data_IF_733919172138
#
_entry.id   IF_733919172138
#
_cell.length_a   1.000
_cell.length_b   1.000
_cell.length_c   1.000
_cell.angle_alpha   90.00
_cell.angle_beta   90.00
_cell.angle_gamma   90.00
#
_symmetry.space_group_name_H-M   'P 1'
#
loop_
_entity.id
_entity.type
_entity.pdbx_description
1 polymer ?
#
# COMPACT_ATOMS: atom_id res chain seq x y z
N UNK A 1 -35.79 12.08 11.68
CA UNK A 1 -34.67 10.91 12.45
C UNK A 1 -34.05 12.06 13.26
N UNK A 2 -33.73 11.63 14.37
CA UNK A 2 -32.64 12.49 15.20
C UNK A 2 -31.10 11.70 14.96
N UNK A 3 -30.21 13.13 14.87
CA UNK A 3 -28.95 12.54 14.88
C UNK A 3 -28.66 11.27 16.34
N UNK A 4 -27.55 10.38 16.10
CA UNK A 4 -26.84 10.14 16.86
C UNK A 4 -26.37 10.83 18.20
N UNK A 5 -26.33 10.58 19.21
CA UNK A 5 -26.25 11.54 20.41
C UNK A 5 -24.20 11.56 20.56
N UNK A 6 -23.60 11.19 19.38
CA UNK A 6 -22.22 10.76 19.81
C UNK A 6 -20.91 11.42 18.52
N UNK A 7 -19.98 11.56 18.23
CA UNK A 7 -19.90 12.00 17.28
C UNK A 7 -18.58 11.48 16.41
N UNK A 8 -18.16 11.96 15.69
CA UNK A 8 -17.05 11.67 14.46
C UNK A 8 -15.66 11.28 15.87
N UNK A 9 -15.41 12.25 16.19
CA UNK A 9 -14.03 12.29 17.36
C UNK A 9 -14.27 10.97 18.33
N UNK A 10 -15.18 10.70 18.48
CA UNK A 10 -15.66 9.83 19.81
C UNK A 10 -15.42 8.26 19.06
N UNK A 11 -15.88 8.08 18.12
CA UNK A 11 -15.45 6.78 17.40
C UNK A 11 -14.21 6.76 16.82
N UNK A 12 -13.44 8.18 16.38
CA UNK A 12 -12.55 8.16 16.03
C UNK A 12 -11.72 7.67 17.11
N UNK A 13 -11.25 7.79 18.55
CA UNK A 13 -11.03 7.40 19.63
C UNK A 13 -11.47 5.93 19.57
N UNK A 14 -12.07 5.25 19.39
CA UNK A 14 -12.93 4.54 19.65
C UNK A 14 -11.97 2.96 19.06
N UNK A 15 -12.24 3.54 17.21
CA UNK A 15 -11.87 2.53 16.47
C UNK A 15 -10.15 2.43 16.86
N UNK A 16 -9.50 3.79 17.19
CA UNK A 16 -7.88 3.44 17.12
C UNK A 16 -7.71 2.93 18.36
N UNK A 17 -8.13 3.28 19.50
CA UNK A 17 -7.92 2.44 21.05
C UNK A 17 -8.24 0.85 20.73
N UNK A 18 -9.09 0.69 20.08
CA UNK A 18 -9.47 -1.15 19.59
C UNK A 18 -8.15 -1.47 18.72
N UNK A 19 -7.35 -0.48 17.44
CA UNK A 19 -7.15 -0.94 17.18
C UNK A 19 -5.31 -1.22 17.80
N UNK A 20 -4.74 -0.08 18.40
CA UNK A 20 -3.66 0.06 19.26
C UNK A 20 -3.27 -0.82 20.45
N UNK A 21 -4.34 -0.81 21.03
CA UNK A 21 -4.73 -1.87 22.07
C UNK A 21 -4.08 -1.16 23.23
N UNK A 22 -4.33 0.17 22.99
CA UNK A 22 -3.55 1.09 23.95
C UNK A 22 -4.35 2.55 23.93
N UNK A 23 -4.58 3.40 25.04
CA UNK A 23 -4.62 4.75 25.18
C UNK A 23 -3.60 5.59 25.05
N UNK A 24 -2.76 5.38 26.02
CA UNK A 24 -1.39 6.12 25.21
C UNK A 24 -1.04 6.38 23.84
N UNK A 25 -0.96 5.00 23.43
CA UNK A 25 -0.52 4.67 21.58
C UNK A 25 -1.54 5.68 21.01
N UNK A 26 -3.25 5.38 20.94
CA UNK A 26 -3.89 6.06 20.95
C UNK A 26 -3.78 7.69 20.85
N UNK A 27 -3.54 8.49 21.87
CA UNK A 27 -2.98 9.63 22.34
C UNK A 27 -2.37 10.44 21.63
N UNK A 28 -1.36 9.67 21.48
CA UNK A 28 0.38 9.86 20.92
C UNK A 28 -0.23 10.41 19.13
N UNK A 29 -1.30 9.06 18.42
CA UNK A 29 -1.65 9.13 17.17
C UNK A 29 -2.73 10.03 16.59
N UNK A 30 -3.24 10.98 17.68
CA UNK A 30 -4.78 11.39 17.68
C UNK A 30 -3.97 13.03 18.19
N UNK A 31 -2.91 13.34 18.24
CA UNK A 31 -2.30 14.83 19.13
C UNK A 31 -3.17 14.91 20.30
N UNK A 32 -3.97 13.77 21.27
CA UNK A 32 -4.64 14.12 22.65
C UNK A 32 -3.64 13.63 23.83
N UNK A 33 -4.48 13.97 25.03
CA UNK A 33 -3.48 13.51 26.09
C UNK A 33 -4.29 12.34 26.41
N UNK A 34 -3.78 11.29 27.07
CA UNK A 34 -4.32 9.87 27.58
C UNK A 34 -5.08 10.24 28.16
N UNK A 35 -5.84 11.12 28.77
CA UNK A 35 -7.21 11.68 29.99
C UNK A 35 -8.13 11.49 28.54
N UNK A 36 -8.12 12.86 27.47
CA UNK A 36 -9.02 13.50 26.80
C UNK A 36 -9.67 11.81 25.76
N UNK A 37 -8.66 10.72 25.40
CA UNK A 37 -8.66 9.66 24.86
C UNK A 37 -9.71 8.78 25.14
N UNK A 38 -9.46 9.02 26.32
CA UNK A 38 -10.26 7.72 27.71
C UNK A 38 -11.58 8.97 28.00
N UNK A 39 -11.94 10.23 28.05
CA UNK A 39 -13.09 10.40 28.03
C UNK A 39 -14.04 10.88 26.53
N UNK A 40 -13.37 10.43 25.83
CA UNK A 40 -14.04 10.28 24.46
C UNK A 40 -14.74 9.40 24.24
N UNK A 41 -13.91 7.84 24.90
CA UNK A 41 -14.32 6.45 24.57
C UNK A 41 -15.73 6.67 25.90
N UNK A 42 -15.24 7.08 26.84
CA UNK A 42 -16.42 7.03 27.75
C UNK A 42 -17.96 7.86 27.35
N UNK A 43 -17.58 8.86 27.17
CA UNK A 43 -18.66 9.84 26.49
C UNK A 43 -19.34 8.55 25.29
N UNK A 44 -18.67 8.10 24.37
CA UNK A 44 -19.58 7.34 23.74
C UNK A 44 -20.05 5.95 24.39
N UNK A 45 -19.12 5.51 24.94
CA UNK A 45 -20.27 4.19 26.10
C UNK A 45 -21.46 4.68 26.66
N UNK A 46 -21.16 5.91 27.14
CA UNK A 46 -22.38 6.34 27.88
C UNK A 46 -23.58 6.76 27.03
N UNK A 47 -23.79 7.37 25.83
CA UNK A 47 -24.20 7.67 24.85
C UNK A 47 -24.73 6.61 23.61
N UNK A 48 -24.20 5.30 24.09
CA UNK A 48 -24.40 3.78 23.70
C UNK A 48 -25.35 2.82 25.01
N UNK A 49 -24.46 3.22 25.89
CA UNK A 49 -25.30 2.55 27.10
C UNK A 49 -24.85 1.35 27.49
N UNK A 50 -23.55 1.18 26.82
CA UNK A 50 -22.73 -0.10 27.04
C UNK A 50 -21.17 0.01 26.69
N UNK A 51 -20.47 -0.99 27.73
CA UNK A 51 -19.05 -0.76 27.69
C UNK A 51 -18.65 -1.16 26.01
N UNK A 52 -17.78 -0.39 26.01
CA UNK A 52 -16.63 -0.41 24.37
C UNK A 52 -15.51 -1.77 24.88
N UNK A 53 -14.84 -1.47 25.84
CA UNK A 53 -13.57 -2.24 26.50
C UNK A 53 -13.96 -2.20 27.91
N UNK A 54 -13.27 -3.55 28.41
CA UNK A 54 -13.08 -3.91 29.29
C UNK A 54 -12.05 -3.50 29.93
N UNK A 55 -12.03 -2.85 31.35
CA UNK A 55 -10.86 -1.77 32.04
C UNK A 55 -10.09 -2.79 33.52
N UNK A 56 -9.15 -3.49 32.75
CA UNK A 56 -8.19 -4.13 33.50
C UNK A 56 -6.53 -3.00 33.42
N UNK A 57 -6.54 -3.00 34.74
CA UNK A 57 -5.26 -2.27 34.91
C UNK A 57 -3.94 -2.67 33.88
N UNK A 58 -3.76 -3.39 33.43
CA UNK A 58 -3.16 -4.38 32.45
C UNK A 58 -3.22 -4.51 30.85
N UNK A 59 -4.59 -4.36 30.82
CA UNK A 59 -4.55 -4.78 29.00
C UNK A 59 -5.79 -4.07 29.16
N UNK A 60 -5.81 -3.37 27.93
CA UNK A 60 -7.17 -2.80 26.91
C UNK A 60 -7.84 -3.97 26.28
N UNK A 61 -9.19 -4.55 26.73
CA UNK A 61 -9.09 -5.77 25.67
C UNK A 61 -10.34 -5.46 25.34
N UNK A 62 -11.16 -5.59 24.16
CA UNK A 62 -12.78 -4.84 23.87
C UNK A 62 -13.69 -5.95 24.14
N UNK A 63 -14.70 -5.20 24.29
CA UNK A 63 -16.08 -6.20 24.84
C UNK A 63 -16.62 -6.89 23.83
N UNK A 64 -17.25 -7.92 23.87
CA UNK A 64 -18.40 -8.29 22.84
C UNK A 64 -19.45 -7.73 21.95
N UNK A 65 -19.69 -6.73 22.44
CA UNK A 65 -20.29 -5.33 22.06
C UNK A 65 -19.54 -4.25 21.23
N UNK A 66 -18.70 -4.32 21.88
CA UNK A 66 -17.40 -3.47 21.27
C UNK A 66 -16.91 -4.32 19.84
N UNK A 67 -17.15 -5.32 20.03
CA UNK A 67 -16.46 -5.99 18.81
C UNK A 67 -17.80 -5.76 17.73
N UNK A 68 -18.60 -5.71 18.08
CA UNK A 68 -19.63 -6.05 16.95
C UNK A 68 -19.77 -4.56 16.68
N UNK A 69 -19.64 -3.33 17.20
CA UNK A 69 -19.79 -2.20 17.06
C UNK A 69 -19.32 -1.50 16.16
N UNK A 70 -17.41 -2.47 16.63
CA UNK A 70 -16.70 -2.10 15.79
C UNK A 70 -16.58 -1.47 14.05
N UNK A 71 -17.26 -2.69 13.87
CA UNK A 71 -17.35 -2.86 12.04
C UNK A 71 -18.35 -0.95 11.33
N UNK A 72 -19.62 -0.96 12.44
CA UNK A 72 -20.38 -0.05 12.24
C UNK A 72 -19.65 1.44 12.62
N UNK A 73 -18.67 1.54 13.46
CA UNK A 73 -18.02 2.83 13.41
C UNK A 73 -16.92 2.90 12.35
N UNK A 74 -16.73 1.95 12.20
CA UNK A 74 -15.15 1.74 10.94
C UNK A 74 -16.38 2.72 9.78
N UNK A 75 -17.18 1.76 9.62
CA UNK A 75 -18.07 2.30 8.40
C UNK A 75 -18.55 4.10 8.23
N UNK A 76 -18.67 4.90 9.42
CA UNK A 76 -19.51 5.63 9.52
C UNK A 76 -18.18 6.28 9.25
N UNK A 77 -16.89 6.29 10.02
CA UNK A 77 -15.62 6.90 9.49
C UNK A 77 -15.13 6.82 8.21
N UNK A 78 -15.33 5.63 7.87
CA UNK A 78 -14.74 5.37 6.03
C UNK A 78 -15.94 6.77 5.08
N UNK A 79 -17.20 6.70 5.38
CA UNK A 79 -17.94 7.66 4.81
C UNK A 79 -18.12 9.23 5.04
N UNK A 80 -17.71 9.02 6.35
CA UNK A 80 -17.21 10.69 6.64
C UNK A 80 -15.87 11.35 5.89
N UNK A 81 -14.63 10.10 5.86
CA UNK A 81 -13.79 10.89 4.83
C UNK A 81 -14.34 10.74 3.01
N UNK A 82 -15.28 9.85 3.09
CA UNK A 82 -15.69 9.83 1.37
C UNK A 82 -16.13 11.22 1.54
N UNK A 83 -17.13 11.73 2.13
CA UNK A 83 -18.14 13.45 1.99
C UNK A 83 -17.00 14.08 2.40
N UNK A 84 -15.63 14.42 3.19
CA UNK A 84 -14.86 15.25 3.08
C UNK A 84 -14.02 15.15 1.73
N UNK A 85 -13.50 14.28 0.99
CA UNK A 85 -12.81 13.50 0.33
C UNK A 85 -14.32 14.80 -1.35
N UNK A 86 -14.83 14.47 -1.00
CA UNK A 86 -16.31 14.96 -2.35
C UNK A 86 -15.96 16.48 -2.18
N UNK A 87 -15.93 16.76 -0.76
CA UNK A 87 -16.04 18.78 -0.70
C UNK A 87 -14.65 19.05 -1.30
N UNK A 88 -13.35 18.12 -1.09
CA UNK A 88 -12.13 18.53 -1.79
C UNK A 88 -11.91 18.34 -3.06
N UNK A 89 -13.14 17.40 -3.89
CA UNK A 89 -12.36 17.71 -4.87
C UNK A 89 -13.41 18.27 -5.91
N UNK A 90 -14.71 18.78 -5.32
CA UNK A 90 -15.18 20.30 -5.90
C UNK A 90 -14.38 21.16 -6.09
N UNK A 91 -13.36 21.16 -4.90
CA UNK A 91 -12.39 22.82 -4.87
C UNK A 91 -11.05 22.08 -5.92
N UNK A 92 -10.68 20.76 -5.87
CA UNK A 92 -9.48 20.46 -6.50
C UNK A 92 -9.76 20.57 -8.17
N UNK A 93 -11.28 20.41 -8.14
CA UNK A 93 -12.13 20.36 -9.87
C UNK A 93 -11.42 21.73 -10.38
N UNK A 94 -11.72 22.25 -9.71
CA UNK A 94 -11.57 24.14 -10.05
C UNK A 94 -9.85 24.09 -10.17
N UNK A 95 -9.08 23.94 -9.42
CA UNK A 95 -7.58 24.10 -9.72
C UNK A 95 -6.76 23.09 -10.17
N UNK A 96 -7.65 21.74 -10.68
CA UNK A 96 -6.98 20.92 -11.87
C UNK A 96 -5.77 19.87 -10.85
N UNK A 97 -6.04 19.94 -9.63
CA UNK A 97 -5.48 18.89 -8.74
C UNK A 97 -5.69 17.67 -9.28
N UNK A 98 -4.99 16.41 -9.53
CA UNK A 98 -4.81 14.88 -9.17
C UNK A 98 -4.19 14.45 -8.49
N UNK A 99 -4.61 13.45 -7.13
CA UNK A 99 -4.20 13.01 -6.40
C UNK A 99 -3.77 11.44 -6.62
N UNK A 100 -2.66 11.13 -6.81
CA UNK A 100 -2.32 9.59 -7.23
C UNK A 100 -1.86 8.89 -6.36
N UNK A 101 -2.10 7.82 -5.79
CA UNK A 101 -1.69 6.92 -4.57
C UNK A 101 -0.71 5.89 -5.29
N UNK A 102 0.78 5.78 -4.90
CA UNK A 102 1.53 4.60 -5.28
C UNK A 102 2.62 4.34 -4.20
N UNK A 103 3.01 2.69 -4.21
CA UNK A 103 4.15 2.30 -3.47
C UNK A 103 5.88 3.31 -4.18
N UNK A 104 6.61 3.44 -2.64
CA UNK A 104 7.79 4.47 -3.15
C UNK A 104 8.43 3.72 -4.26
N UNK A 105 8.62 2.31 -4.70
CA UNK A 105 9.20 2.02 -6.01
C UNK A 105 8.64 3.07 -7.27
N UNK A 106 6.97 2.70 -7.62
CA UNK A 106 5.87 2.95 -8.47
C UNK A 106 6.33 4.60 -8.29
N UNK A 107 6.44 5.29 -7.41
CA UNK A 107 6.26 6.36 -7.43
C UNK A 107 7.46 7.21 -7.97
N UNK A 108 8.75 6.52 -7.77
CA UNK A 108 9.90 7.27 -8.31
C UNK A 108 10.43 6.59 -9.44
N UNK A 109 10.24 5.31 -10.14
CA UNK A 109 10.59 5.14 -11.16
C UNK A 109 9.44 5.57 -12.64
N UNK A 110 8.21 5.06 -12.28
CA UNK A 110 7.54 5.12 -13.16
C UNK A 110 6.59 6.64 -13.41
N UNK A 111 6.09 6.77 -11.98
CA UNK A 111 5.18 8.16 -11.96
C UNK A 111 5.81 9.14 -12.37
N UNK A 112 7.31 9.91 -12.18
CA UNK A 112 7.85 11.52 -12.27
C UNK A 112 8.36 10.81 -14.11
N UNK A 113 7.93 10.06 -14.96
CA UNK A 113 8.17 10.44 -16.52
C UNK A 113 6.78 10.61 -17.03
N UNK A 114 5.91 9.75 -16.47
CA UNK A 114 4.20 9.48 -17.09
C UNK A 114 4.00 11.81 -16.07
N UNK A 115 4.10 11.82 -15.34
CA UNK A 115 3.94 13.17 -14.69
C UNK A 115 4.29 14.27 -15.85
N UNK A 116 5.76 14.56 -15.86
CA UNK A 116 6.52 14.91 -17.06
C UNK A 116 5.79 15.34 -18.50
N UNK A 117 5.30 13.70 -18.88
CA UNK A 117 4.86 14.17 -20.29
C UNK A 117 3.06 14.57 -20.13
N UNK A 118 2.77 14.08 -19.51
CA UNK A 118 1.50 14.68 -19.02
C UNK A 118 1.33 16.23 -18.57
N UNK A 119 2.23 16.68 -17.84
CA UNK A 119 2.46 18.07 -17.76
C UNK A 119 2.78 19.18 -18.56
N UNK A 120 3.30 18.61 -19.38
CA UNK A 120 3.63 19.15 -20.73
C UNK A 120 2.88 19.48 -21.87
N UNK A 121 1.82 19.01 -21.86
CA UNK A 121 0.36 19.18 -22.74
C UNK A 121 -0.77 19.82 -21.93
N UNK A 122 -0.59 19.89 -20.40
CA UNK A 122 -1.74 20.21 -19.67
C UNK A 122 -0.88 21.34 -18.38
N UNK A 123 -0.53 22.15 -18.64
CA UNK A 123 0.32 22.68 -17.41
C UNK A 123 -0.44 23.01 -16.29
N UNK A 124 -2.23 23.30 -16.68
CA UNK A 124 -2.56 24.01 -15.45
C UNK A 124 -3.42 22.94 -14.43
N UNK A 125 -2.68 21.45 -14.77
CA UNK A 125 -2.96 20.09 -14.15
C UNK A 125 -1.63 20.01 -13.39
N UNK A 126 -2.00 19.90 -11.83
CA UNK A 126 -1.07 19.75 -10.74
C UNK A 126 -1.05 18.31 -10.00
N UNK A 127 -0.06 17.54 -10.64
CA UNK A 127 -0.55 15.89 -9.60
C UNK A 127 0.35 15.53 -8.85
N UNK A 128 -0.60 15.43 -6.95
CA UNK A 128 -0.11 14.99 -5.93
C UNK A 128 0.41 14.08 -5.74
N UNK A 129 1.48 12.76 -5.68
CA UNK A 129 1.57 11.97 -5.22
C UNK A 129 1.66 11.55 -3.82
N UNK A 130 0.94 10.69 -3.41
CA UNK A 130 0.88 10.45 -2.23
C UNK A 130 2.06 8.43 -1.92
N UNK A 131 2.69 8.92 -1.04
CA UNK A 131 3.13 7.78 -1.16
C UNK A 131 2.41 6.72 0.15
N UNK A 132 2.32 5.39 -0.52
CA UNK A 132 1.25 4.68 0.70
C UNK A 132 1.85 3.10 0.16
N UNK A 133 1.78 2.56 1.67
CA UNK A 133 2.53 1.07 1.71
C UNK A 133 1.31 -0.09 0.48
N UNK A 134 1.85 -0.99 0.27
CA UNK A 134 1.20 -1.32 -1.21
C UNK A 134 -0.20 -2.29 -0.77
N UNK A 135 -0.16 -2.64 0.74
CA UNK A 135 -1.55 -3.03 1.31
C UNK A 135 -2.74 -1.61 1.61
N UNK A 136 -2.36 -0.54 1.30
CA UNK A 136 -2.91 0.68 1.88
C UNK A 136 -3.64 1.20 0.29
N UNK A 137 -3.03 0.68 -1.43
CA UNK A 137 -3.01 1.22 -1.84
C UNK A 137 -4.39 1.26 -2.59
N UNK A 138 -5.30 0.40 -2.56
CA UNK A 138 -7.27 0.25 -2.99
C UNK A 138 -7.32 1.20 -1.48
N UNK A 139 -7.39 0.96 -0.75
CA UNK A 139 -7.99 1.67 0.28
C UNK A 139 -7.63 3.33 -0.04
N UNK A 140 -7.02 3.90 -0.09
CA UNK A 140 -6.50 5.30 -0.09
C UNK A 140 -7.54 6.07 -1.75
N UNK A 141 -7.63 4.67 -2.65
CA UNK A 141 -8.96 5.23 -3.63
C UNK A 141 -10.23 4.76 -3.01
N UNK A 142 -10.69 4.43 -2.37
CA UNK A 142 -11.58 3.55 -1.48
C UNK A 142 -12.39 4.57 -0.73
N UNK A 143 -11.09 5.15 0.07
CA UNK A 143 -11.38 6.30 0.93
C UNK A 143 -11.91 7.66 0.50
N UNK A 144 -11.18 7.79 -0.82
CA UNK A 144 -11.49 9.16 -1.54
C UNK A 144 -10.03 9.73 -1.00
N UNK A 145 -9.22 9.29 -0.32
CA UNK A 145 -7.98 9.92 -0.19
C UNK A 145 -6.72 10.14 -1.68
N UNK A 146 -6.94 9.64 -2.31
CA UNK A 146 -6.93 9.85 -3.44
C UNK A 146 -8.14 9.42 -4.51
N UNK A 147 -7.35 10.02 -5.74
CA UNK A 147 -8.33 9.89 -6.82
C UNK A 147 -8.14 8.80 -7.94
N UNK A 148 -6.70 8.56 -7.54
CA UNK A 148 -6.25 7.42 -8.58
C UNK A 148 -4.96 6.37 -8.11
N UNK A 149 -5.06 5.56 -8.04
CA UNK A 149 -3.76 4.84 -7.33
C UNK A 149 -2.89 4.05 -8.53
N UNK A 150 -2.07 3.66 -8.81
CA UNK A 150 -0.70 2.88 -9.49
C UNK A 150 0.13 2.11 -8.69
N UNK A 151 -0.04 0.69 -9.03
CA UNK A 151 0.87 -0.14 -8.25
C UNK A 151 0.36 -1.87 -8.42
N UNK A 152 0.98 -2.54 -7.72
CA UNK A 152 0.47 -4.08 -8.10
C UNK A 152 -0.11 -4.61 -7.71
N UNK A 153 -0.51 -5.40 -8.51
CA UNK A 153 -2.10 -6.02 -8.20
C UNK A 153 -2.57 -6.58 -7.35
N UNK A 154 -3.49 -5.95 -6.81
CA UNK A 154 -4.29 -6.43 -5.82
C UNK A 154 -5.69 -6.62 -5.81
N UNK A 155 -6.57 -7.48 -5.34
CA UNK A 155 -7.86 -7.70 -5.10
C UNK A 155 -8.79 -6.70 -4.49
N UNK A 156 -9.64 -6.12 -4.87
CA UNK A 156 -10.46 -4.84 -4.82
C UNK A 156 -11.89 -5.14 -4.87
N UNK A 157 -12.61 -4.18 -3.79
CA UNK A 157 -14.55 -4.34 -4.18
C UNK A 157 -14.96 -3.82 -5.43
N UNK A 158 -16.14 -4.17 -5.24
CA UNK A 158 -16.92 -3.22 -6.64
C UNK A 158 -17.02 -1.95 -6.67
N UNK A 159 -16.25 -1.33 -5.74
CA UNK A 159 -16.41 -0.12 -5.85
C UNK A 159 -14.97 0.94 -6.40
N UNK A 160 -14.30 -0.29 -6.66
CA UNK A 160 -13.04 0.05 -7.66
C UNK A 160 -12.72 -0.68 -8.82
N UNK A 161 -12.71 -0.01 -9.68
CA UNK A 161 -12.40 -0.73 -10.97
C UNK A 161 -10.21 -0.43 -10.72
N UNK A 162 -10.27 -1.76 -11.53
CA UNK A 162 -8.92 -2.73 -11.61
C UNK A 162 -8.66 -2.31 -13.12
N UNK A 163 -7.62 -2.17 -13.86
CA UNK A 163 -7.07 -1.86 -15.05
C UNK A 163 -5.91 -2.22 -15.04
N UNK A 164 -5.42 -3.76 -15.40
CA UNK A 164 -3.83 -3.91 -15.88
C UNK A 164 -3.27 -3.06 -16.96
N UNK A 165 -1.98 -2.79 -16.87
CA UNK A 165 -1.34 -1.68 -17.50
C UNK A 165 -0.27 -2.56 -18.04
N UNK A 166 0.71 -3.23 -17.84
CA UNK A 166 1.75 -4.26 -17.91
C UNK A 166 2.10 -5.35 -16.45
N UNK A 167 2.82 -6.02 -17.28
CA UNK A 167 3.48 -7.16 -16.49
C UNK A 167 4.93 -7.52 -16.23
N UNK A 168 5.82 -7.47 -15.25
CA UNK A 168 7.43 -7.29 -15.07
C UNK A 168 7.37 -8.56 -14.65
N UNK A 169 8.47 -9.34 -14.91
CA UNK A 169 8.94 -10.85 -14.20
C UNK A 169 9.35 -10.32 -13.20
N UNK A 170 9.46 -11.64 -12.08
CA UNK A 170 10.36 -11.30 -11.19
C UNK A 170 11.60 -11.90 -10.91
N UNK A 171 12.62 -11.19 -10.58
CA UNK A 171 14.13 -11.21 -10.72
C UNK A 171 15.04 -11.32 -9.94
N UNK A 172 15.74 -11.96 -10.01
CA UNK A 172 17.11 -11.58 -9.14
C UNK A 172 17.75 -10.74 -9.13
N UNK A 173 17.96 -9.95 -7.86
CA UNK A 173 18.79 -8.84 -7.55
C UNK A 173 19.79 -8.92 -7.10
N UNK A 174 21.16 -8.68 -7.29
CA UNK A 174 22.69 -9.18 -6.69
C UNK A 174 23.80 -8.71 -7.09
N UNK A 175 24.94 -8.50 -6.27
CA UNK A 175 25.86 -7.76 -6.06
C UNK A 175 26.49 -8.25 -7.74
N UNK A 176 27.30 -7.84 -8.01
CA UNK A 176 28.27 -8.54 -9.10
C UNK A 176 29.35 -9.69 -9.12
N UNK A 177 29.66 -9.90 -7.54
CA UNK A 177 30.77 -10.28 -6.79
C UNK A 177 29.71 -11.90 -6.23
N UNK A 178 28.15 -11.76 -6.26
CA UNK A 178 27.14 -12.73 -5.86
C UNK A 178 27.49 -13.99 -6.58
N UNK A 179 27.61 -15.69 -6.79
CA UNK A 179 27.64 -16.38 -7.09
C UNK A 179 26.85 -17.02 -8.47
N UNK A 180 25.62 -15.93 -8.28
CA UNK A 180 24.66 -16.23 -9.29
C UNK A 180 25.10 -15.53 -10.19
N UNK A 181 25.69 -14.10 -10.28
CA UNK A 181 25.75 -12.56 -10.78
C UNK A 181 26.20 -13.34 -11.98
N UNK A 182 26.60 -14.63 -12.16
CA UNK A 182 27.47 -15.06 -13.25
C UNK A 182 26.72 -15.70 -14.49
N UNK A 183 25.36 -16.53 -13.65
CA UNK A 183 24.37 -16.89 -14.67
C UNK A 183 23.62 -16.81 -15.52
N UNK A 184 23.51 -16.94 -16.45
CA UNK A 184 22.24 -16.48 -17.46
C UNK A 184 20.78 -16.08 -16.76
N UNK A 185 20.85 -17.53 -16.25
CA UNK A 185 19.49 -17.53 -15.60
C UNK A 185 19.38 -18.45 -14.50
N UNK A 186 18.58 -18.21 -13.35
CA UNK A 186 18.93 -18.98 -12.02
C UNK A 186 17.13 -19.35 -11.93
N UNK A 187 17.29 -20.51 -11.00
CA UNK A 187 16.13 -21.48 -10.86
C UNK A 187 15.67 -20.83 -9.16
N UNK A 188 14.75 -21.42 -8.85
CA UNK A 188 14.29 -21.82 -7.08
C UNK A 188 15.07 -22.18 -6.26
N UNK A 189 15.53 -23.29 -6.97
CA UNK A 189 16.12 -24.74 -6.17
C UNK A 189 17.80 -23.95 -5.94
N UNK A 190 18.41 -22.73 -6.98
CA UNK A 190 19.48 -22.38 -6.80
C UNK A 190 19.69 -21.53 -6.20
N UNK A 191 18.11 -20.50 -5.55
CA UNK A 191 18.24 -19.32 -4.59
C UNK A 191 18.19 -20.37 -3.49
N UNK A 192 18.12 -21.33 -3.10
CA UNK A 192 17.14 -21.73 -1.57
C UNK A 192 19.13 -21.57 -1.09
N UNK A 193 20.02 -22.07 -1.70
CA UNK A 193 21.41 -22.02 -1.38
C UNK A 193 21.82 -20.69 -0.67
N UNK A 194 21.21 -19.55 -0.90
CA UNK A 194 21.79 -18.11 -0.62
C UNK A 194 20.64 -17.40 0.06
N UNK A 195 21.41 -16.31 1.21
CA UNK A 195 20.85 -15.47 1.66
C UNK A 195 19.91 -14.64 0.58
N UNK A 196 18.51 -14.66 0.94
CA UNK A 196 17.87 -14.00 0.59
C UNK A 196 16.54 -12.34 1.37
N UNK A 197 16.83 -10.96 1.48
CA UNK A 197 15.96 -10.45 1.58
C UNK A 197 15.23 -10.02 1.13
N UNK A 198 13.62 -9.56 1.86
CA UNK A 198 12.01 -9.37 1.69
C UNK A 198 12.30 -8.20 1.73
N UNK A 199 11.73 -7.44 0.91
CA UNK A 199 11.08 -5.95 1.34
C UNK A 199 9.68 -5.98 1.08
N UNK A 200 9.12 -5.68 2.92
CA UNK A 200 7.94 -6.11 3.27
C UNK A 200 7.37 -7.63 3.22
N UNK A 201 6.30 -7.38 4.17
CA UNK A 201 5.49 -8.49 4.17
C UNK A 201 4.75 -9.16 3.14
N UNK A 202 4.73 -8.41 2.42
CA UNK A 202 3.99 -8.59 0.53
C UNK A 202 5.19 -9.72 -0.09
N UNK A 203 5.93 -8.83 0.13
CA UNK A 203 7.24 -9.23 -0.59
C UNK A 203 7.11 -11.02 -0.21
N UNK A 204 7.36 -11.34 0.90
CA UNK A 204 7.63 -12.19 2.17
C UNK A 204 6.38 -12.97 1.34
N UNK A 205 5.06 -12.88 1.56
CA UNK A 205 4.06 -13.82 0.80
C UNK A 205 3.86 -13.89 -0.19
N UNK A 206 4.38 -12.99 -1.45
CA UNK A 206 4.61 -13.70 -3.02
C UNK A 206 5.59 -14.29 -2.53
N UNK A 207 6.86 -14.47 -2.42
CA UNK A 207 7.80 -15.25 -2.41
C UNK A 207 7.48 -16.63 -1.98
N UNK A 208 6.42 -16.40 -0.77
CA UNK A 208 6.04 -18.12 -0.06
C UNK A 208 5.30 -18.82 -0.98
N UNK A 209 4.44 -17.52 -1.78
CA UNK A 209 3.31 -18.25 -3.33
C UNK A 209 3.78 -19.03 -3.95
N UNK A 210 4.99 -18.30 -4.53
CA UNK A 210 5.70 -18.53 -5.72
C UNK A 210 6.20 -19.90 -5.38
N UNK A 211 6.87 -20.54 -4.37
CA UNK A 211 7.00 -22.15 -4.35
C UNK A 211 6.20 -22.40 -3.65
N UNK A 212 4.84 -22.77 -3.61
CA UNK A 212 3.80 -23.57 -2.75
C UNK A 212 4.01 -25.15 -3.54
N UNK A 213 4.36 -25.30 -4.69
CA UNK A 213 4.46 -26.33 -5.52
C UNK A 213 5.92 -27.67 -5.33
N UNK A 214 6.88 -26.78 -4.36
CA UNK A 214 8.07 -26.98 -4.47
C UNK A 214 8.49 -27.89 -3.37
N UNK A 215 8.87 -29.15 -2.72
CA UNK A 215 9.26 -29.66 -1.69
C UNK A 215 9.89 -28.79 -0.21
N UNK A 216 9.41 -28.42 0.78
CA UNK A 216 10.03 -27.81 1.95
C UNK A 216 11.38 -27.52 1.80
N UNK A 217 12.16 -28.58 1.43
CA UNK A 217 13.28 -28.44 1.75
C UNK A 217 14.14 -27.47 0.18
N UNK A 218 13.02 -27.65 -0.67
CA UNK A 218 13.38 -26.28 -2.23
C UNK A 218 12.67 -24.98 -1.61
N UNK A 219 11.96 -24.97 -0.06
CA UNK A 219 11.36 -23.28 -0.59
C UNK A 219 12.36 -22.42 -0.06
N UNK A 220 12.37 -21.46 -0.65
CA UNK A 220 13.29 -19.98 -0.30
C UNK A 220 12.46 -19.36 0.54
N UNK A 221 13.17 -19.65 1.86
CA UNK A 221 12.78 -18.27 3.20
C UNK A 221 13.85 -16.96 3.22
N UNK A 222 13.01 -16.06 3.25
CA UNK A 222 14.07 -14.69 3.30
C UNK A 222 14.79 -15.05 4.89
N UNK A 223 15.60 -14.20 5.12
CA UNK A 223 16.94 -14.52 6.25
C UNK A 223 16.62 -13.48 7.22
N UNK A 224 15.69 -11.92 6.13
CA UNK A 224 15.87 -11.04 6.63
C UNK A 224 14.37 -10.44 6.27
N UNK A 225 13.49 -9.17 6.74
CA UNK A 225 12.79 -8.26 5.79
C UNK A 225 12.92 -7.48 6.48
N UNK A 226 12.83 -6.17 5.29
CA UNK A 226 13.39 -4.90 5.69
C UNK A 226 11.40 -4.30 4.98
N UNK A 227 11.57 -3.05 5.52
CA UNK A 227 9.94 -2.18 5.05
C UNK A 227 10.25 -1.66 3.99
N UNK A 228 11.29 -1.17 3.31
CA UNK A 228 11.49 -0.80 2.03
C UNK A 228 12.59 -1.37 0.85
N UNK A 229 11.88 -1.19 -0.34
CA UNK A 229 12.75 -2.08 -1.52
C UNK A 229 14.24 -1.14 -1.73
N UNK A 230 14.35 -0.14 -0.94
CA UNK A 230 15.60 0.38 -0.76
C UNK A 230 16.91 -0.11 -0.25
N UNK A 231 15.92 -0.15 0.95
CA UNK A 231 17.07 -1.18 1.82
C UNK A 231 17.42 -2.81 1.83
N UNK A 232 16.42 -3.50 0.98
CA UNK A 232 16.50 -4.41 0.69
C UNK A 232 18.01 -4.93 -0.89
N UNK A 233 17.57 -3.58 -1.62
CA UNK A 233 18.81 -3.37 -2.78
C UNK A 233 20.07 -2.66 -1.98
N UNK A 234 19.92 -1.59 -1.30
CA UNK A 234 21.16 -1.43 -0.47
C UNK A 234 21.58 -3.01 0.22
N UNK A 235 21.41 -3.55 1.13
CA UNK A 235 21.61 -5.20 1.70
C UNK A 235 22.22 -6.02 0.00
N UNK A 236 21.82 -6.37 -1.01
CA UNK A 236 22.30 -6.83 -2.00
C UNK A 236 23.46 -5.98 -2.65
N UNK A 237 23.45 -4.75 -2.70
CA UNK A 237 24.46 -3.98 -3.16
C UNK A 237 25.65 -4.22 -2.61
N UNK A 238 25.63 -4.40 -1.30
CA UNK A 238 26.69 -4.40 -0.03
C UNK A 238 27.25 -6.22 -0.08
N UNK A 239 26.27 -6.89 -0.94
CA UNK A 239 26.70 -8.37 -0.74
C UNK A 239 26.70 -9.12 -0.08
N UNK A 240 25.57 -8.49 1.04
CA UNK A 240 25.34 -9.23 2.50
C UNK A 240 24.01 -10.20 2.05
N UNK A 241 22.95 -9.48 1.49
CA UNK A 241 22.02 -10.86 0.94
C UNK A 241 21.42 -10.57 -0.36
N UNK A 242 21.06 -11.15 -1.16
CA UNK A 242 20.37 -10.81 -2.49
C UNK A 242 19.16 -10.86 -2.50
N UNK A 243 18.04 -10.10 -3.34
CA UNK A 243 16.81 -9.62 -3.47
C UNK A 243 15.75 -10.03 -4.66
N UNK A 244 14.64 -10.72 -4.27
CA UNK A 244 13.75 -10.48 -5.27
C UNK A 244 12.65 -9.32 -5.69
N UNK A 245 12.49 -8.98 -6.72
CA UNK A 245 12.25 -8.18 -6.92
C UNK A 245 11.35 -8.11 -8.27
N UNK A 246 10.19 -7.33 -9.14
CA UNK A 246 9.90 -7.14 -10.43
C UNK A 246 10.73 -6.47 -10.94
N UNK A 247 11.31 -6.91 -12.29
CA UNK A 247 12.09 -6.26 -13.27
C UNK A 247 11.83 -4.58 -13.46
N UNK A 248 10.62 -4.10 -13.23
CA UNK A 248 10.45 -2.96 -13.36
C UNK A 248 11.68 -1.72 -12.72
N UNK A 249 11.80 -2.58 -11.32
CA UNK A 249 12.73 -1.91 -10.14
C UNK A 249 13.88 -1.64 -10.70
N UNK A 250 14.34 -1.96 -11.92
CA UNK A 250 15.77 -1.81 -12.48
C UNK A 250 16.29 -0.29 -12.58
N UNK A 251 15.41 0.54 -12.62
CA UNK A 251 15.80 1.70 -12.55
C UNK A 251 16.88 2.04 -10.80
N UNK A 252 15.84 1.70 -9.65
CA UNK A 252 16.77 1.43 -8.80
C UNK A 252 17.79 0.87 -8.43
N UNK A 253 17.73 -0.14 -8.99
CA UNK A 253 18.91 -1.59 -9.16
C UNK A 253 20.39 -0.81 -9.29
N UNK A 254 20.09 -0.45 -11.14
CA UNK A 254 21.32 -0.16 -11.69
C UNK A 254 22.32 1.19 -11.01
N UNK A 255 21.70 2.16 -10.70
CA UNK A 255 22.60 3.19 -9.92
C UNK A 255 23.57 2.09 -8.61
N UNK A 256 23.16 1.08 -8.02
CA UNK A 256 23.56 0.60 -7.12
C UNK A 256 24.62 -0.74 -7.62
N UNK A 257 24.42 -0.72 -8.55
CA UNK A 257 25.33 -1.62 -9.32
C UNK A 257 25.20 -3.26 -9.64
N UNK A 258 23.85 -3.32 -9.10
CA UNK A 258 23.10 -4.05 -9.02
C UNK A 258 23.30 -5.16 -10.12
N UNK A 259 23.16 -6.52 -10.12
CA UNK A 259 22.66 -7.43 -11.57
C UNK A 259 21.99 -8.09 -11.72
N UNK A 260 21.42 -7.88 -12.62
CA UNK A 260 19.87 -8.47 -13.36
C UNK A 260 20.23 -9.78 -13.19
N UNK A 261 19.13 -11.62 -12.76
CA UNK A 261 19.21 -12.76 -13.57
C UNK A 261 17.77 -13.07 -13.44
N UNK A 262 16.97 -13.48 -14.68
CA UNK A 262 15.90 -14.02 -14.46
C UNK A 262 15.41 -15.63 -13.77
N UNK A 263 14.52 -15.76 -13.26
CA UNK A 263 14.41 -16.84 -12.40
C UNK A 263 13.01 -17.49 -13.10
N UNK A 264 13.66 -18.81 -13.61
CA UNK A 264 13.15 -20.07 -13.92
C UNK A 264 12.76 -21.06 -13.68
N UNK A 265 11.72 -21.90 -13.98
CA UNK A 265 11.23 -22.94 -13.64
C UNK A 265 10.31 -22.66 -11.96
N UNK A 266 9.05 -21.73 -11.71
CA UNK A 266 8.47 -21.14 -12.72
C UNK A 266 9.09 -20.15 -12.59
N UNK A 267 8.99 -19.29 -14.25
CA UNK A 267 8.72 -17.97 -14.42
C UNK A 267 7.77 -17.13 -13.60
N UNK A 268 7.46 -16.49 -12.50
CA UNK A 268 6.36 -15.64 -11.88
C UNK A 268 6.61 -14.11 -12.35
N UNK A 269 5.22 -13.78 -13.05
CA UNK A 269 4.94 -12.37 -13.31
C UNK A 269 4.31 -11.44 -12.14
N UNK A 270 4.62 -10.26 -12.10
CA UNK A 270 3.67 -8.90 -11.38
C UNK A 270 3.08 -8.20 -12.52
N UNK A 271 2.14 -8.06 -11.97
CA UNK A 271 1.11 -7.22 -12.79
C UNK A 271 1.12 -5.60 -12.08
N UNK A 272 1.31 -4.53 -12.29
CA UNK A 272 1.11 -3.35 -12.38
C UNK A 272 -0.29 -2.44 -12.64
N UNK A 273 -1.22 -2.28 -12.07
CA UNK A 273 -2.26 -1.78 -12.17
C UNK A 273 -2.25 -0.51 -11.89
N UNK A 274 -3.55 0.10 -12.55
CA UNK A 274 -4.12 1.29 -12.06
C UNK A 274 -5.65 1.40 -11.57
N UNK A 275 -5.71 1.68 -10.76
CA UNK A 275 -7.09 1.51 -9.61
C UNK A 275 -7.55 2.89 -9.38
N UNK A 276 -9.26 2.50 -10.25
CA UNK A 276 -9.82 3.99 -10.20
C UNK A 276 -11.23 3.91 -9.49
N UNK A 277 -11.78 4.67 -9.30
CA UNK A 277 -13.18 4.67 -8.30
C UNK A 277 -14.01 4.51 -9.07
N UNK A 278 -15.28 3.21 -8.68
CA UNK A 278 -15.92 2.79 -10.15
C UNK A 278 -17.74 3.08 -9.91
N UNK A 279 -17.70 4.07 -8.78
CA UNK A 279 -18.97 5.04 -8.49
C UNK A 279 -18.77 6.14 -8.26
N UNK A 280 -17.58 6.70 -7.67
CA UNK A 280 -17.67 7.92 -7.70
C UNK A 280 -17.23 8.87 -8.88
N UNK A 281 -17.51 9.76 -8.75
CA UNK A 281 -16.79 10.33 -10.50
C UNK A 281 -15.60 10.89 -10.12
N UNK A 282 -14.99 11.02 -10.95
CA UNK A 282 -13.60 11.67 -10.95
C UNK A 282 -13.84 13.23 -11.92
N UNK A 283 -12.36 13.64 -11.24
CA UNK A 283 -12.24 14.95 -12.07
C UNK A 283 -11.92 14.82 -13.45
N UNK A 284 -12.31 15.57 -14.65
CA UNK A 284 -11.75 15.62 -15.52
C UNK A 284 -10.28 15.48 -15.83
N UNK A 285 -9.66 16.37 -14.99
CA UNK A 285 -8.17 16.31 -15.03
C UNK A 285 -7.27 14.74 -14.52
N UNK A 286 -8.35 13.96 -13.32
CA UNK A 286 -7.68 12.65 -13.24
C UNK A 286 -8.30 11.38 -14.38
N UNK A 287 -9.48 11.53 -14.87
CA UNK A 287 -9.57 10.97 -16.34
C UNK A 287 -8.62 11.04 -17.03
N UNK A 288 -8.06 12.10 -17.61
CA UNK A 288 -7.30 12.44 -18.45
C UNK A 288 -5.95 11.76 -18.01
N UNK A 289 -5.36 11.66 -16.71
CA UNK A 289 -4.28 11.34 -16.36
C UNK A 289 -4.54 9.99 -16.48
N UNK A 290 -5.89 9.39 -16.15
CA UNK A 290 -5.94 8.01 -16.20
C UNK A 290 -5.66 7.05 -17.40
N UNK A 291 -5.90 7.76 -18.64
CA UNK A 291 -5.90 7.90 -19.85
C UNK A 291 -4.59 7.90 -20.28
N UNK A 292 -4.18 8.44 -19.86
CA UNK A 292 -2.71 9.40 -20.47
C UNK A 292 -1.75 7.51 -19.63
N UNK A 293 -1.75 7.64 -18.28
CA UNK A 293 -1.12 6.31 -18.01
C UNK A 293 -1.10 4.91 -18.67
N UNK A 294 -2.58 4.89 -18.64
CA UNK A 294 -3.21 3.42 -19.81
C UNK A 294 -2.50 3.58 -21.07
N UNK A 295 -2.28 4.68 -21.72
CA UNK A 295 -2.01 4.56 -23.51
C UNK A 295 -0.37 4.32 -23.40
N UNK A 296 0.69 5.05 -22.02
CA UNK A 296 1.99 4.87 -22.20
C UNK A 296 2.68 3.91 -21.58
N UNK A 297 1.88 3.22 -20.56
CA UNK A 297 1.86 2.22 -19.82
C UNK A 297 1.69 0.75 -20.26
N UNK A 298 0.55 0.70 -21.23
CA UNK A 298 0.09 -0.11 -21.42
C UNK A 298 1.00 -0.95 -22.87
N UNK A 299 1.84 0.29 -23.80
CA UNK A 299 2.83 0.17 -25.07
C UNK A 299 4.33 -0.60 -23.77
N UNK A 300 4.61 -0.74 -22.74
CA UNK A 300 5.51 -1.46 -22.25
C UNK A 300 5.73 -2.13 -22.51
N UNK A 301 5.78 -3.35 -23.58
CA UNK A 301 5.69 -4.90 -24.04
C UNK A 301 7.55 -5.23 -23.76
#
# INVERSE_FOLDING_TARGET
MSLPHFTPRQLEAFVNVAELRSFAATAERLALTPSAVSQLVSELEDALGFKLFERSTRRVDITSAGREFLASAESVLKHLRIAQSAASDVRNRAAGIVRIAAPLVVASVILPKAIKAYTQTRPKVHIRIRDVPVEKLVDAVASGDADLALGPDRACGDDIVRTQLFESPWVLWCAPTHPLAHKRNVTWAQLHAYPLVAAGRDHERSVAQMHTGLPSEQRVTPVEIVDNISTAMGLAAADVAATLAPDYVGALAKPLGLVRRRILSPEVMRYVCLYSPARRATSPAAEGFADHLIRILAQRR
#
